data_IF_786432904888
#
_entry.id   IF_786432904888
#
_cell.length_a   1.000
_cell.length_b   1.000
_cell.length_c   1.000
_cell.angle_alpha   90.00
_cell.angle_beta   90.00
_cell.angle_gamma   90.00
#
_symmetry.space_group_name_H-M   'P 1'
#
loop_
_entity.id
_entity.type
_entity.pdbx_description
1 polymer ?
#
# COMPACT_ATOMS: atom_id res chain seq x y z
N UNK A 1 6.24 -12.80 -9.84
CA UNK A 1 6.28 -12.56 -11.39
C UNK A 1 5.08 -12.57 -11.78
N UNK A 2 3.99 -13.17 -12.14
CA UNK A 2 2.33 -13.41 -12.97
C UNK A 2 1.78 -11.74 -12.39
N UNK A 3 1.59 -11.88 -11.01
CA UNK A 3 0.44 -10.52 -10.57
C UNK A 3 1.16 -9.43 -10.75
N UNK A 4 2.42 -9.09 -10.43
CA UNK A 4 3.20 -8.08 -10.64
C UNK A 4 3.13 -7.52 -12.36
N UNK A 5 3.55 -8.50 -13.41
CA UNK A 5 3.04 -8.42 -14.55
C UNK A 5 1.40 -8.22 -14.86
N UNK A 6 0.76 -8.76 -14.10
CA UNK A 6 -1.42 -8.04 -14.08
C UNK A 6 -1.25 -6.85 -14.12
N UNK A 7 -0.34 -6.51 -12.84
CA UNK A 7 -1.10 -4.96 -12.05
C UNK A 7 0.04 -3.96 -13.00
N UNK A 8 1.23 -4.20 -13.62
CA UNK A 8 1.67 -3.51 -15.12
C UNK A 8 0.82 -3.42 -15.79
N UNK A 9 0.47 -4.37 -16.39
CA UNK A 9 -0.78 -4.21 -17.63
C UNK A 9 -1.70 -3.42 -17.23
N UNK A 10 -2.76 -3.29 -16.05
CA UNK A 10 -3.70 -2.92 -15.65
C UNK A 10 -3.38 -1.47 -15.67
N UNK A 11 -1.97 -0.78 -15.08
CA UNK A 11 -1.62 0.26 -14.83
C UNK A 11 -1.21 1.01 -16.58
N UNK A 12 -0.59 0.26 -17.16
CA UNK A 12 -0.39 0.42 -18.49
C UNK A 12 -1.76 0.62 -18.90
N UNK A 13 -2.83 0.01 -18.99
CA UNK A 13 -4.68 0.48 -19.54
C UNK A 13 -4.94 1.76 -18.57
N UNK A 14 -4.55 2.47 -17.77
CA UNK A 14 -5.18 3.56 -17.04
C UNK A 14 -5.86 2.85 -16.27
N UNK A 15 -6.42 1.36 -15.73
CA UNK A 15 -7.92 0.89 -14.99
C UNK A 15 -7.52 1.23 -13.28
N UNK A 16 -8.17 1.68 -12.72
CA UNK A 16 -8.51 1.52 -11.70
C UNK A 16 -9.21 0.93 -10.76
N UNK A 17 -8.26 -0.52 -10.38
CA UNK A 17 -9.40 -1.74 -10.19
C UNK A 17 -10.12 -1.02 -8.56
N UNK A 18 -11.51 -1.54 -8.62
CA UNK A 18 -12.29 -1.24 -7.54
C UNK A 18 -11.72 -2.16 -6.32
N UNK A 19 -12.13 -2.14 -4.92
CA UNK A 19 -11.66 -2.80 -4.03
C UNK A 19 -12.12 -3.95 -3.55
N UNK A 20 -13.43 -4.45 -4.44
CA UNK A 20 -13.70 -6.00 -5.14
C UNK A 20 -12.60 -6.63 -5.47
N UNK A 21 -12.15 -5.60 -6.54
CA UNK A 21 -11.18 -6.69 -7.37
C UNK A 21 -9.43 -6.97 -6.47
N UNK A 22 -9.34 -5.41 -6.15
CA UNK A 22 -8.04 -5.16 -5.37
C UNK A 22 -7.66 -6.33 -4.02
N UNK A 23 -8.86 -5.95 -3.12
CA UNK A 23 -8.31 -6.61 -2.01
C UNK A 23 -7.75 -8.18 -2.00
N UNK A 24 -8.74 -9.13 -2.67
CA UNK A 24 -7.87 -9.89 -2.33
C UNK A 24 -6.63 -10.23 -2.90
N UNK A 25 -5.71 -9.30 -4.02
CA UNK A 25 -4.49 -9.02 -4.32
C UNK A 25 -3.53 -8.75 -3.44
N UNK A 26 -4.25 -8.12 -2.17
CA UNK A 26 -3.22 -7.28 -1.41
C UNK A 26 -2.53 -8.30 -0.77
N UNK A 27 -2.95 -9.45 -0.36
CA UNK A 27 -1.90 -10.55 0.45
C UNK A 27 -0.87 -11.39 -0.67
N UNK A 28 -1.31 -10.92 -1.98
CA UNK A 28 -0.24 -11.38 -2.74
C UNK A 28 0.58 -10.48 -2.99
N UNK A 29 0.21 -8.81 -2.64
CA UNK A 29 1.21 -8.15 -3.05
C UNK A 29 2.70 -8.31 -2.30
N UNK A 30 2.16 -8.72 -0.72
CA UNK A 30 3.22 -8.83 0.14
C UNK A 30 4.72 -10.17 -0.15
N UNK A 31 3.52 -10.83 -0.83
CA UNK A 31 4.41 -12.30 -0.70
C UNK A 31 5.39 -12.04 -1.74
N UNK A 32 4.69 -11.35 -3.11
CA UNK A 32 5.59 -11.12 -3.91
C UNK A 32 6.87 -9.84 -3.70
N UNK A 33 6.52 -8.56 -2.81
CA UNK A 33 7.63 -8.17 -2.81
C UNK A 33 8.49 -8.72 -1.75
N UNK A 34 8.76 -9.84 -1.18
CA UNK A 34 9.27 -10.50 -0.25
C UNK A 34 10.85 -11.23 -1.17
N UNK A 35 9.99 -11.82 -2.66
CA UNK A 35 10.52 -12.75 -3.48
C UNK A 35 11.26 -11.46 -4.33
N UNK A 36 10.52 -10.49 -5.06
CA UNK A 36 11.25 -9.64 -5.80
C UNK A 36 12.61 -8.75 -5.90
N UNK A 37 13.36 -9.11 -7.08
CA UNK A 37 14.31 -8.54 -7.05
C UNK A 37 14.57 -6.96 -7.00
N UNK A 38 15.23 -6.17 -7.11
CA UNK A 38 15.30 -4.58 -7.13
C UNK A 38 14.72 -3.81 -8.06
N UNK A 39 15.01 -4.54 -9.65
CA UNK A 39 13.94 -3.99 -10.50
C UNK A 39 12.49 -4.54 -10.83
N UNK A 40 12.26 -5.45 -10.39
CA UNK A 40 10.94 -5.88 -9.94
C UNK A 40 10.13 -5.53 -9.00
N UNK A 41 10.91 -5.06 -8.03
CA UNK A 41 10.36 -4.26 -6.64
C UNK A 41 9.87 -3.16 -7.31
N UNK A 42 10.73 -2.28 -7.88
CA UNK A 42 10.60 -1.22 -8.20
C UNK A 42 9.45 -0.83 -9.35
N UNK A 43 9.39 -1.68 -10.18
CA UNK A 43 8.23 -1.74 -11.22
C UNK A 43 7.21 -2.28 -10.65
N UNK A 44 6.95 -2.96 -9.28
CA UNK A 44 5.56 -3.67 -8.51
C UNK A 44 5.38 -2.13 -7.72
N UNK A 45 6.18 -1.61 -7.37
CA UNK A 45 5.90 -0.17 -6.42
C UNK A 45 5.20 0.83 -7.62
N UNK A 46 5.84 0.86 -8.58
CA UNK A 46 5.59 1.93 -9.28
C UNK A 46 4.11 1.47 -9.83
N UNK A 47 3.50 0.51 -10.60
CA UNK A 47 2.57 -0.54 -10.97
C UNK A 47 1.41 -0.06 -10.43
N UNK A 48 1.57 -0.30 -8.50
CA UNK A 48 0.67 0.07 -7.71
C UNK A 48 0.29 1.42 -7.46
N UNK A 49 1.41 2.47 -7.04
CA UNK A 49 1.04 3.66 -7.38
C UNK A 49 0.77 4.23 -8.45
N UNK A 50 0.81 3.96 -10.01
CA UNK A 50 0.30 4.02 -11.18
C UNK A 50 -1.24 3.53 -10.86
N UNK A 51 -1.91 2.41 -10.00
CA UNK A 51 -2.99 2.13 -10.02
C UNK A 51 -3.88 3.45 -8.87
N UNK A 52 -3.30 3.76 -8.24
CA UNK A 52 -3.99 4.62 -6.93
C UNK A 52 -4.44 3.66 -6.13
N UNK A 53 -3.99 2.47 -5.95
CA UNK A 53 -4.94 1.51 -4.97
C UNK A 53 -4.14 1.64 -3.59
N UNK A 54 -4.68 1.70 -2.07
CA UNK A 54 -4.31 1.74 -0.96
C UNK A 54 -4.00 0.31 -0.94
N UNK A 55 -2.70 -0.55 -1.06
CA UNK A 55 -2.43 -1.80 -0.65
C UNK A 55 -2.78 -2.44 0.72
N UNK A 56 -3.27 -1.80 2.13
CA UNK A 56 -3.34 -1.58 3.28
C UNK A 56 -1.58 -1.44 3.81
N UNK A 57 -2.51 -2.03 5.44
CA UNK A 57 -1.11 -1.72 6.45
C UNK A 57 -0.18 -2.94 6.33
N UNK A 58 -0.48 -4.29 5.98
CA UNK A 58 0.02 -5.44 6.06
C UNK A 58 0.90 -5.22 4.88
N UNK A 59 0.45 -4.84 3.86
CA UNK A 59 1.30 -4.92 2.23
C UNK A 59 1.74 -3.65 2.49
N UNK A 60 1.24 -2.61 2.63
CA UNK A 60 2.53 -1.44 3.08
C UNK A 60 3.72 -1.51 3.80
N UNK A 61 3.95 -2.35 5.01
CA UNK A 61 4.89 -2.76 5.86
C UNK A 61 5.85 -3.85 5.07
N UNK A 62 5.26 -4.57 4.57
CA UNK A 62 6.52 -5.85 3.94
C UNK A 62 6.77 -4.78 2.51
N UNK A 63 6.10 -4.35 1.76
CA UNK A 63 6.77 -3.69 0.94
C UNK A 63 7.81 -2.39 1.57
N UNK A 64 7.70 -1.59 2.68
CA UNK A 64 8.45 -1.06 3.49
C UNK A 64 9.76 -1.64 3.55
N UNK A 65 8.96 -2.52 4.01
CA UNK A 65 11.07 -3.81 4.60
C UNK A 65 12.02 -4.16 3.69
N UNK A 66 10.75 -4.28 2.74
CA UNK A 66 11.84 -4.73 0.83
C UNK A 66 12.38 -3.86 1.05
N UNK A 67 11.71 -2.37 0.38
CA UNK A 67 12.53 -1.46 -0.32
C UNK A 67 13.66 -1.09 0.89
N UNK A 68 13.62 -1.13 1.92
CA UNK A 68 14.91 -0.68 2.71
C UNK A 68 15.96 -1.79 2.86
N UNK A 69 15.80 -2.77 2.33
CA UNK A 69 16.72 -4.03 2.28
C UNK A 69 17.20 -3.62 0.71
N UNK A 70 16.79 -3.39 -0.29
CA UNK A 70 17.12 -3.10 -1.52
C UNK A 70 17.46 -2.14 -2.21
N UNK A 71 17.70 -0.57 -1.20
CA UNK A 71 18.06 0.65 -1.02
C UNK A 71 19.37 0.58 -1.07
N UNK A 72 20.59 -0.35 -0.82
CA UNK A 72 21.91 -0.30 -0.97
C UNK A 72 22.31 -0.63 -2.48
N UNK A 73 21.54 -1.36 -3.01
CA UNK A 73 21.27 -2.46 -4.32
C UNK A 73 21.12 -1.04 -5.68
N UNK A 74 20.25 -0.34 -5.46
CA UNK A 74 19.66 0.04 -6.40
C UNK A 74 20.19 2.08 -6.91
N UNK A 75 20.41 2.63 -7.98
CA UNK A 75 20.52 3.65 -8.00
C UNK A 75 19.68 4.78 -7.43
N UNK A 76 20.46 6.19 -7.04
CA UNK A 76 19.81 7.17 -6.09
C UNK A 76 18.48 7.58 -6.90
N UNK A 77 18.44 7.63 -7.85
CA UNK A 77 17.37 8.45 -9.25
C UNK A 77 15.79 7.07 -8.60
N UNK A 78 16.59 5.88 -9.00
CA UNK A 78 15.22 4.63 -8.27
C UNK A 78 15.28 4.44 -6.90
N UNK A 79 15.91 4.61 -6.06
CA UNK A 79 15.18 4.55 -4.66
C UNK A 79 14.50 5.80 -4.36
N UNK A 80 15.00 6.92 -5.01
CA UNK A 80 13.46 7.87 -4.67
C UNK A 80 12.27 7.55 -5.58
N UNK A 81 12.24 6.85 -6.49
CA UNK A 81 11.03 6.70 -7.40
C UNK A 81 10.15 5.31 -6.50
N UNK A 82 10.69 4.41 -5.88
CA UNK A 82 10.72 3.89 -4.77
C UNK A 82 9.79 4.43 -3.79
N UNK A 83 10.44 5.15 -3.11
CA UNK A 83 10.19 5.99 -1.99
C UNK A 83 8.78 6.76 -2.36
N UNK A 84 8.64 7.64 -3.59
CA UNK A 84 7.70 8.26 -3.69
C UNK A 84 5.95 7.50 -4.35
N UNK A 85 6.52 6.25 -4.84
CA UNK A 85 5.40 5.41 -5.17
C UNK A 85 4.81 4.61 -3.79
N UNK A 86 5.63 4.21 -3.16
CA UNK A 86 5.44 3.92 -1.96
C UNK A 86 4.47 4.91 -0.73
N UNK A 87 4.81 5.90 -1.00
CA UNK A 87 3.89 7.04 -0.24
C UNK A 87 2.60 7.08 -1.17
N UNK A 88 2.44 6.56 -2.14
CA UNK A 88 1.56 7.06 -2.54
C UNK A 88 0.24 5.84 -2.58
N UNK A 89 1.20 4.29 -2.67
CA UNK A 89 0.20 3.21 -1.80
C UNK A 89 -0.33 3.02 -0.41
N UNK A 90 0.51 3.76 0.35
CA UNK A 90 0.38 4.01 1.88
C UNK A 90 -1.08 4.56 2.13
N UNK A 91 -1.68 3.42 3.24
CA UNK A 91 -3.30 4.42 3.67
C UNK A 91 -2.80 5.48 4.07
N UNK A 92 -3.83 6.40 3.22
CA UNK A 92 -3.97 7.67 3.62
C UNK A 92 -3.92 7.88 4.94
N UNK A 93 -3.44 8.53 5.97
CA UNK A 93 -3.60 8.46 7.46
C UNK A 93 -4.68 9.54 7.74
N UNK A 94 -5.61 9.05 7.87
CA UNK A 94 -6.93 9.34 7.93
C UNK A 94 -6.74 10.17 9.61
N UNK A 95 -7.01 11.41 9.45
CA UNK A 95 -7.43 12.01 10.73
C UNK A 95 -8.55 11.94 11.54
N UNK A 96 -8.17 10.66 11.80
CA UNK A 96 -9.33 10.43 13.21
C UNK A 96 -8.83 10.57 14.52
N UNK A 97 -8.94 11.72 14.46
CA UNK A 97 -9.38 12.71 15.72
C UNK A 97 -11.14 12.65 15.56
N UNK A 98 -11.55 11.12 15.86
CA UNK A 98 -12.70 10.84 16.37
C UNK A 98 -12.26 11.00 17.85
N UNK A 99 -13.01 12.57 18.25
CA UNK A 99 -13.26 12.74 19.36
C UNK A 99 -14.07 12.09 19.76
N UNK A 100 -13.89 11.18 20.99
CA UNK A 100 -14.84 10.23 21.70
C UNK A 100 -15.67 11.20 22.33
N UNK A 101 -17.29 11.58 21.81
CA UNK A 101 -18.22 11.97 22.44
C UNK A 101 -18.43 11.66 23.77
N UNK A 102 -18.20 12.09 24.62
CA UNK A 102 -18.81 12.09 26.30
C UNK A 102 -20.00 11.62 26.48
N UNK A 103 -20.97 11.08 25.85
CA UNK A 103 -22.33 10.38 25.95
C UNK A 103 -22.19 9.39 26.36
N UNK A 104 -21.84 9.00 27.71
CA UNK A 104 -23.18 8.10 28.06
C UNK A 104 -23.01 8.43 29.49
N UNK A 105 -24.02 7.74 30.25
CA UNK A 105 -24.36 8.65 31.64
C UNK A 105 -25.19 9.47 32.51
N UNK A 106 -26.33 9.69 31.52
CA UNK A 106 -27.78 9.24 31.97
C UNK A 106 -28.79 8.29 32.06
N UNK A 107 -28.39 8.08 33.46
CA UNK A 107 -29.08 7.14 34.10
C UNK A 107 -30.03 7.98 35.38
N UNK A 108 -30.81 8.14 35.87
CA UNK A 108 -31.71 8.74 36.49
C UNK A 108 -31.75 7.52 37.82
N UNK A 109 -31.65 7.56 38.70
CA UNK A 109 -32.52 7.12 39.68
C UNK A 109 -32.43 7.13 40.93
N UNK A 110 -33.44 7.72 42.01
CA UNK A 110 -33.46 7.47 43.37
C UNK A 110 -33.35 8.60 44.26
N UNK A 111 -34.26 9.53 45.30
CA UNK A 111 -34.08 10.00 46.34
C UNK A 111 -35.06 11.33 46.41
#
# INVERSE_FOLDING_TARGET
KEVSDILRSLAALGASPDEGLFGPARLRVAAIADQADAEEFADLVWALSALAVDAGPTATAALAGRAFELLPAVDPARAVAIAYSLAVVAPRRGGDGEKEDPQDGGLEEGG
#
